data_IF_248932331020
#
_entry.id   IF_248932331020
#
_cell.length_a   1.000
_cell.length_b   1.000
_cell.length_c   1.000
_cell.angle_alpha   90.00
_cell.angle_beta   90.00
_cell.angle_gamma   90.00
#
_symmetry.space_group_name_H-M   'P 1'
#
loop_
_entity.id
_entity.type
_entity.pdbx_description
1 polymer ?
#
# COMPACT_ATOMS: atom_id res chain seq x y z
N UNK A 1 38.90 -27.66 20.63
CA UNK A 1 37.49 -28.09 21.70
C UNK A 1 37.10 -26.44 20.94
N UNK A 2 37.44 -25.19 20.72
CA UNK A 2 36.90 -24.09 19.83
C UNK A 2 36.58 -23.98 18.38
N UNK A 3 37.33 -25.27 17.64
CA UNK A 3 36.72 -25.31 16.56
C UNK A 3 35.38 -25.77 16.09
N UNK A 4 34.87 -26.68 16.65
CA UNK A 4 33.84 -27.23 17.38
C UNK A 4 32.45 -26.51 17.58
N UNK A 5 32.78 -25.12 18.42
CA UNK A 5 32.10 -24.81 18.76
C UNK A 5 31.71 -23.19 17.68
N UNK A 6 33.05 -22.95 17.17
CA UNK A 6 32.71 -21.82 15.95
C UNK A 6 31.98 -22.76 14.48
N UNK A 7 32.29 -24.02 14.31
CA UNK A 7 31.25 -24.50 13.12
C UNK A 7 30.14 -24.98 13.68
N UNK A 8 29.58 -24.96 14.88
CA UNK A 8 28.50 -24.73 15.40
C UNK A 8 28.10 -23.52 15.38
N UNK A 9 28.33 -22.41 15.80
CA UNK A 9 28.03 -21.24 15.83
C UNK A 9 27.61 -20.43 14.43
N UNK A 10 28.37 -21.23 13.42
CA UNK A 10 28.77 -20.47 11.69
C UNK A 10 26.96 -21.37 10.92
N UNK A 11 26.54 -22.90 11.67
CA UNK A 11 25.66 -23.61 11.33
C UNK A 11 24.40 -22.94 11.61
N UNK A 12 24.53 -22.19 13.17
CA UNK A 12 23.21 -21.42 13.82
C UNK A 12 22.62 -20.53 12.58
N UNK A 13 24.11 -20.13 12.57
CA UNK A 13 23.80 -18.49 11.57
C UNK A 13 23.35 -18.96 10.25
N UNK A 14 23.67 -19.86 9.31
CA UNK A 14 23.09 -19.80 8.42
C UNK A 14 22.05 -20.97 8.32
N UNK A 15 21.49 -21.02 9.23
CA UNK A 15 19.88 -22.05 9.60
C UNK A 15 19.32 -21.00 9.80
N UNK A 16 19.37 -19.96 10.34
CA UNK A 16 18.47 -18.41 10.64
C UNK A 16 18.50 -17.97 9.47
N UNK A 17 19.35 -17.79 8.98
CA UNK A 17 19.32 -16.79 7.46
C UNK A 17 18.74 -17.53 6.33
N UNK A 18 18.70 -18.70 6.37
CA UNK A 18 18.21 -19.74 5.42
C UNK A 18 16.24 -19.50 5.87
N UNK A 19 15.97 -19.67 7.24
CA UNK A 19 14.65 -19.46 7.46
C UNK A 19 14.42 -18.35 7.27
N UNK A 20 15.15 -17.25 7.36
CA UNK A 20 14.42 -15.87 7.34
C UNK A 20 14.24 -15.52 5.92
N UNK A 21 14.59 -16.07 5.06
CA UNK A 21 14.84 -15.99 3.49
C UNK A 21 13.64 -17.07 3.36
N UNK A 22 13.36 -18.10 3.74
CA UNK A 22 12.25 -18.91 3.32
C UNK A 22 10.49 -18.34 3.75
N UNK A 23 10.66 -17.69 5.06
CA UNK A 23 9.80 -16.92 5.46
C UNK A 23 9.22 -15.70 4.69
N UNK A 24 10.52 -15.15 3.89
CA UNK A 24 10.14 -13.95 3.17
C UNK A 24 9.60 -14.10 2.13
N UNK A 25 10.44 -15.43 1.08
CA UNK A 25 9.91 -15.95 -0.08
C UNK A 25 8.31 -16.44 0.02
N UNK A 26 8.17 -17.39 0.84
CA UNK A 26 6.75 -17.59 1.37
C UNK A 26 5.70 -16.81 1.36
N UNK A 27 6.06 -15.45 1.56
CA UNK A 27 4.58 -14.60 2.22
C UNK A 27 4.84 -13.16 0.96
N UNK A 28 5.82 -12.75 0.92
CA UNK A 28 6.01 -11.78 -0.06
C UNK A 28 5.52 -12.07 -1.55
N UNK A 29 4.54 -11.62 -1.85
CA UNK A 29 4.40 -11.93 -3.21
C UNK A 29 4.71 -10.30 -3.63
N UNK A 30 5.46 -9.71 -4.84
CA UNK A 30 5.62 -8.98 -5.75
C UNK A 30 4.63 -8.50 -6.63
N UNK A 31 3.83 -7.10 -6.16
CA UNK A 31 2.50 -7.71 -6.98
C UNK A 31 3.21 -6.45 -8.34
N UNK A 32 2.43 -6.59 -9.67
CA UNK A 32 2.63 -6.13 -10.54
C UNK A 32 2.25 -4.66 -10.71
N UNK A 33 2.92 -3.49 -10.24
CA UNK A 33 2.57 -2.78 -10.38
C UNK A 33 3.54 -1.41 -11.87
N UNK A 34 2.26 -0.81 -12.45
CA UNK A 34 2.67 -0.46 -13.65
C UNK A 34 2.37 1.08 -13.31
N UNK A 35 3.09 1.70 -14.32
CA UNK A 35 3.79 3.66 -14.06
C UNK A 35 2.39 4.05 -15.00
N UNK A 36 1.60 5.16 -14.33
CA UNK A 36 0.45 5.56 -14.90
C UNK A 36 -1.38 5.27 -14.89
N UNK A 37 -1.04 3.60 -13.95
CA UNK A 37 -2.00 3.20 -12.83
C UNK A 37 -3.07 3.83 -11.97
N UNK A 38 -4.17 4.01 -11.82
CA UNK A 38 -4.06 4.44 -10.44
C UNK A 38 -4.40 3.36 -9.39
N UNK A 39 -3.91 3.69 -8.39
CA UNK A 39 -3.93 2.96 -7.10
C UNK A 39 -4.46 3.65 -5.95
N UNK A 40 -4.63 2.67 -4.86
CA UNK A 40 -4.78 3.33 -3.19
C UNK A 40 -4.24 3.05 -2.34
N UNK A 41 -3.34 4.67 -1.26
CA UNK A 41 -2.21 4.20 -0.59
C UNK A 41 -2.95 4.25 0.61
N UNK A 42 -2.38 3.54 1.58
CA UNK A 42 -2.60 3.01 2.85
C UNK A 42 -2.75 4.33 3.83
N UNK A 43 -3.83 4.66 5.03
CA UNK A 43 -3.92 5.83 5.66
C UNK A 43 -2.96 5.42 7.06
N UNK A 44 -2.34 4.20 6.64
CA UNK A 44 -1.84 3.80 8.03
C UNK A 44 -0.65 5.04 9.26
N UNK A 45 -0.02 5.50 8.18
CA UNK A 45 1.14 6.52 8.25
C UNK A 45 0.19 7.91 7.62
N UNK A 46 -0.28 8.14 7.75
CA UNK A 46 -1.35 9.12 7.16
C UNK A 46 -1.91 10.50 8.81
N UNK A 47 -0.63 11.09 9.14
CA UNK A 47 -0.66 11.54 10.47
C UNK A 47 -2.08 12.77 10.36
N UNK A 48 -1.95 13.32 9.19
CA UNK A 48 -3.00 14.83 8.69
C UNK A 48 -4.03 14.18 8.75
N UNK A 49 -4.37 13.03 8.71
CA UNK A 49 -5.97 13.30 8.45
C UNK A 49 -6.59 13.12 9.86
N UNK A 50 -7.61 14.45 10.11
CA UNK A 50 -8.63 14.62 11.44
C UNK A 50 -9.63 13.89 11.07
N UNK A 51 -10.27 13.35 12.58
CA UNK A 51 -11.19 12.38 12.69
C UNK A 51 -11.04 11.08 13.67
N UNK A 52 -12.40 10.28 13.24
CA UNK A 52 -12.03 9.02 14.99
C UNK A 52 -11.14 8.26 14.26
N UNK A 53 -10.21 7.42 14.51
CA UNK A 53 -9.77 5.70 13.49
C UNK A 53 -10.32 5.17 13.33
N UNK A 54 -12.02 4.90 14.03
CA UNK A 54 -12.89 3.97 13.72
C UNK A 54 -13.43 4.42 11.77
N UNK A 55 -13.98 5.70 12.17
CA UNK A 55 -14.67 6.13 10.96
C UNK A 55 -13.83 6.85 9.25
N UNK A 56 -12.28 6.62 9.71
CA UNK A 56 -11.37 6.76 9.05
C UNK A 56 -11.36 6.07 7.91
N UNK A 57 -11.04 6.18 6.55
CA UNK A 57 -11.01 5.08 5.87
C UNK A 57 -9.56 4.36 5.99
N UNK A 58 -9.78 3.13 5.85
CA UNK A 58 -8.24 2.90 5.87
C UNK A 58 -7.09 3.03 4.54
N UNK A 59 -7.58 3.59 3.06
CA UNK A 59 -7.08 3.79 2.16
C UNK A 59 -7.31 5.29 1.47
N UNK A 60 -6.66 6.07 1.30
CA UNK A 60 -6.82 7.18 0.94
C UNK A 60 -6.76 7.28 -1.33
N UNK A 61 -7.71 7.69 -1.92
CA UNK A 61 -7.50 8.07 -3.14
C UNK A 61 -6.94 7.33 -4.26
N UNK A 62 -7.51 7.47 -5.01
CA UNK A 62 -6.88 6.69 -6.50
C UNK A 62 -5.92 8.08 -6.87
N UNK A 63 -4.53 7.14 -6.46
CA UNK A 63 -2.90 8.48 -7.06
C UNK A 63 -2.87 7.83 -8.32
N UNK A 64 -1.82 8.46 -9.02
CA UNK A 64 -1.19 7.57 -10.15
C UNK A 64 0.49 7.57 -9.91
N UNK A 65 1.00 6.45 -10.45
CA UNK A 65 1.71 5.57 -10.26
C UNK A 65 2.55 6.61 -11.39
N UNK A 66 3.58 7.20 -10.95
CA UNK A 66 4.58 8.21 -11.83
C UNK A 66 5.96 7.23 -11.77
N UNK A 67 6.83 6.45 -11.03
CA UNK A 67 7.37 5.80 -11.08
C UNK A 67 7.79 4.63 -10.28
N UNK A 68 8.33 3.97 -10.87
CA UNK A 68 9.22 2.53 -9.45
C UNK A 68 10.64 2.44 -9.52
N UNK A 69 10.71 2.27 -7.79
CA UNK A 69 11.93 2.65 -7.80
C UNK A 69 12.49 1.32 -6.92
N UNK A 70 13.20 0.26 -7.90
CA UNK A 70 13.19 -0.88 -7.96
C UNK A 70 11.75 -1.85 -7.50
N UNK A 71 11.87 -2.68 -7.15
CA UNK A 71 10.66 -3.94 -6.63
C UNK A 71 9.94 -3.42 -5.77
N UNK A 72 10.39 -3.00 -4.59
CA UNK A 72 9.84 -2.67 -3.28
C UNK A 72 9.16 -1.06 -3.11
N UNK A 73 9.24 -0.18 -4.18
CA UNK A 73 8.75 0.88 -3.72
C UNK A 73 8.36 1.78 -4.71
N UNK A 74 7.43 2.62 -4.88
CA UNK A 74 7.03 3.23 -5.71
C UNK A 74 6.24 4.73 -5.43
N UNK A 75 6.74 5.67 -6.71
CA UNK A 75 6.84 6.88 -6.44
C UNK A 75 5.23 6.99 -7.00
N UNK A 76 4.51 7.88 -6.40
CA UNK A 76 3.45 8.26 -6.13
C UNK A 76 2.73 9.46 -6.64
N UNK A 77 2.22 10.11 -7.66
CA UNK A 77 1.66 11.83 -7.37
C UNK A 77 0.55 12.07 -6.57
N UNK A 78 0.79 13.15 -5.65
CA UNK A 78 0.26 12.87 -4.57
C UNK A 78 -0.25 14.23 -4.64
N UNK A 79 -1.62 14.19 -4.16
CA UNK A 79 -2.11 16.11 -4.66
C UNK A 79 -1.82 17.03 -3.11
N UNK A 80 -2.17 18.15 -3.58
CA UNK A 80 -1.71 19.21 -2.77
C UNK A 80 -1.65 19.39 -1.31
N UNK A 81 -3.14 18.39 -0.92
CA UNK A 81 -3.45 18.48 0.73
C UNK A 81 -2.62 17.19 1.16
N UNK A 82 -1.75 16.82 0.51
CA UNK A 82 -1.01 15.84 1.17
C UNK A 82 0.81 16.03 0.70
N UNK A 83 1.10 17.20 0.25
CA UNK A 83 2.45 17.80 -0.23
C UNK A 83 3.30 17.61 0.72
N UNK A 84 3.06 17.14 2.01
CA UNK A 84 4.08 17.27 3.14
C UNK A 84 4.52 15.84 3.39
N UNK A 85 3.62 14.89 2.55
CA UNK A 85 4.41 13.55 2.61
C UNK A 85 5.37 13.45 1.47
N UNK A 86 6.22 12.35 1.87
CA UNK A 86 7.04 11.65 0.92
C UNK A 86 6.39 10.93 -0.03
N UNK A 87 6.06 11.15 -1.27
CA UNK A 87 5.63 10.64 -2.93
C UNK A 87 5.63 9.53 -2.88
N UNK A 88 7.05 8.96 -2.24
CA UNK A 88 7.53 7.05 -2.17
C UNK A 88 7.04 6.35 -1.38
N UNK A 89 6.32 5.64 -1.76
CA UNK A 89 5.61 4.35 -0.59
C UNK A 89 6.12 2.94 -0.79
N UNK A 90 6.18 1.90 -0.13
CA UNK A 90 6.61 0.76 -0.03
C UNK A 90 5.29 0.01 -0.60
N UNK A 91 5.46 -0.82 -1.37
CA UNK A 91 4.55 -2.01 -2.16
C UNK A 91 3.22 -2.16 -1.24
N UNK A 92 3.97 -2.78 -0.29
CA UNK A 92 2.52 -3.18 1.05
C UNK A 92 1.69 -2.28 1.22
N UNK A 93 2.19 -0.87 1.50
CA UNK A 93 1.20 -0.34 1.51
C UNK A 93 0.09 0.11 0.18
N UNK A 94 0.19 -0.15 -0.78
CA UNK A 94 -0.07 0.39 -2.08
C UNK A 94 -0.87 -0.61 -2.91
N UNK A 95 -2.70 -0.58 -2.96
CA UNK A 95 -3.78 -1.67 -3.48
C UNK A 95 -4.00 -1.00 -4.85
N UNK A 96 -4.30 -1.81 -5.56
CA UNK A 96 -4.89 -2.03 -6.65
C UNK A 96 -6.45 -0.97 -6.54
N UNK A 97 -6.44 -0.22 -7.62
CA UNK A 97 -7.21 1.21 -7.89
C UNK A 97 -8.63 0.24 -8.20
N UNK A 98 -9.61 -0.49 -8.29
CA UNK A 98 -11.06 -0.80 -8.50
C UNK A 98 -12.18 0.01 -9.09
N UNK A 99 -12.56 0.35 -10.49
CA UNK A 99 -13.53 2.01 -10.98
C UNK A 99 -14.47 0.47 -10.39
N UNK A 100 -15.75 1.63 -10.18
CA UNK A 100 -17.04 1.00 -9.99
C UNK A 100 -17.36 0.31 -11.01
N UNK A 101 -18.51 -0.91 -11.23
CA UNK A 101 -18.96 -1.36 -12.68
C UNK A 101 -20.12 -0.68 -12.61
N UNK A 102 -20.13 0.21 -14.17
CA UNK A 102 -21.15 0.78 -14.26
C UNK A 102 -22.50 0.27 -14.69
N UNK A 103 -22.21 -1.13 -15.04
CA UNK A 103 -23.91 -1.77 -15.34
C UNK A 103 -24.20 -2.21 -13.90
N UNK A 104 -24.10 -2.72 -13.41
CA UNK A 104 -24.02 -3.34 -11.75
C UNK A 104 -24.18 -2.02 -11.17
N UNK A 105 -24.18 -1.18 -11.08
CA UNK A 105 -24.07 -0.14 -10.01
C UNK A 105 -24.62 1.54 -10.54
N UNK A 106 -25.66 1.46 -11.55
CA UNK A 106 -26.36 2.28 -12.31
C UNK A 106 -26.78 3.75 -11.17
N UNK A 107 -26.71 3.81 -10.30
CA UNK A 107 -27.39 4.62 -8.83
C UNK A 107 -26.43 5.12 -8.55
N UNK A 108 -24.70 4.86 -8.47
CA UNK A 108 -23.64 5.05 -8.15
C UNK A 108 -22.71 6.36 -8.59
N UNK A 109 -23.17 6.45 -10.01
CA UNK A 109 -22.65 7.60 -11.05
C UNK A 109 -24.03 8.84 -11.02
N UNK A 110 -25.00 8.79 -10.15
CA UNK A 110 -25.97 9.79 -9.90
C UNK A 110 -25.60 10.71 -9.08
N UNK A 111 -24.77 11.90 -8.99
CA UNK A 111 -24.42 12.61 -7.91
C UNK A 111 -25.65 13.06 -7.03
N UNK A 112 -25.70 13.01 -5.83
CA UNK A 112 -27.19 13.52 -4.69
C UNK A 112 -28.26 14.42 -5.97
N UNK A 113 -28.91 14.16 -5.84
CA UNK A 113 -29.85 15.26 -6.05
C UNK A 113 -30.31 16.28 -5.32
N UNK A 114 -29.93 17.19 -5.14
CA UNK A 114 -30.08 18.31 -3.89
C UNK A 114 -31.79 18.69 -4.33
N UNK A 115 -32.77 17.94 -3.68
CA UNK A 115 -34.11 17.94 -3.20
C UNK A 115 -33.87 19.04 -2.38
N UNK A 116 -34.48 20.42 -2.77
CA UNK A 116 -34.95 21.24 -1.63
C UNK A 116 -36.00 20.94 -0.72
N UNK A 117 -36.00 21.29 0.25
CA UNK A 117 -37.12 20.82 1.56
C UNK A 117 -37.97 21.57 1.16
N UNK A 118 -38.78 20.44 1.03
CA UNK A 118 -40.48 20.82 0.50
C UNK A 118 -41.24 21.48 1.80
N UNK A 119 -42.21 22.28 1.67
CA UNK A 119 -42.86 23.63 2.91
C UNK A 119 -44.17 22.88 3.10
#
# INVERSE_FOLDING_TARGET
MLDKTRKHALRCMEDSFAYSKYKWDKSHATPDFKVGYLQLLSTTNFNEIKGCKKLKDSFAGPFVIKALHGENSVEVELSEENSNMHPTFPVRLIKPYKSSDAEKFLLRNKSPQHIPPVE
#
